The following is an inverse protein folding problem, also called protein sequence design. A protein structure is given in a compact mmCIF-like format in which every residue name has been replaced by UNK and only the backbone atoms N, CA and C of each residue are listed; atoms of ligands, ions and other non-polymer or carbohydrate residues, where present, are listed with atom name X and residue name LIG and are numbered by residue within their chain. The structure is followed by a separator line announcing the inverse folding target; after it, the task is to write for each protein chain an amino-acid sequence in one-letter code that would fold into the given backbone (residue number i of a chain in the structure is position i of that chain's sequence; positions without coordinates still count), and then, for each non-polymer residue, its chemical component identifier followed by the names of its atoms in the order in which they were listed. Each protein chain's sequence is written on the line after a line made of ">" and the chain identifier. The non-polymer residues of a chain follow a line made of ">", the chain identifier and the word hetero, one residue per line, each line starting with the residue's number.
data_IF_796401824480
#
_entry.id   IF_796401824480
#
_cell.length_a   1.000
_cell.length_b   1.000
_cell.length_c   1.000
_cell.angle_alpha   90.00
_cell.angle_beta   90.00
_cell.angle_gamma   90.00
#
_symmetry.space_group_name_H-M   'P 1'
#
loop_
_entity.id
_entity.type
_entity.pdbx_description
1 polymer ?
#
# COMPACT_ATOMS: atom_id res chain seq x y z
N UNK A 1 -7.47 -5.06 8.43
CA UNK A 1 -6.72 -6.02 8.15
C UNK A 1 -6.32 -7.39 9.39
N UNK A 2 -6.46 -8.20 8.76
CA UNK A 2 -6.59 -9.86 9.30
C UNK A 2 -5.19 -10.32 9.16
N UNK A 3 -4.90 -10.60 10.42
CA UNK A 3 -3.49 -12.16 11.14
C UNK A 3 -3.84 -12.76 11.67
N UNK A 4 -3.37 -14.04 11.33
CA UNK A 4 -3.06 -15.03 12.13
C UNK A 4 -1.91 -15.39 11.63
N UNK A 5 -1.40 -16.13 13.35
CA UNK A 5 -0.52 -16.60 14.11
C UNK A 5 -0.22 -17.64 14.54
N UNK A 6 0.18 -18.47 12.90
CA UNK A 6 0.40 -19.89 12.86
C UNK A 6 1.11 -20.12 14.19
N UNK A 7 2.63 -19.48 14.54
CA UNK A 7 3.71 -19.85 15.39
C UNK A 7 4.00 -18.84 16.03
N UNK A 8 4.68 -18.93 17.24
CA UNK A 8 5.41 -17.70 18.15
C UNK A 8 6.46 -16.56 17.41
N UNK A 9 6.54 -16.95 16.01
CA UNK A 9 7.65 -16.16 15.20
C UNK A 9 7.14 -15.48 14.17
N UNK A 10 6.32 -16.03 13.60
CA UNK A 10 5.35 -16.15 12.05
C UNK A 10 3.81 -15.57 11.98
N UNK A 11 3.25 -14.28 11.72
CA UNK A 11 2.38 -13.83 11.01
C UNK A 11 2.18 -14.06 9.65
N UNK A 12 0.81 -14.60 9.37
CA UNK A 12 1.03 -14.03 7.63
C UNK A 12 -0.97 -13.54 7.82
N UNK A 13 -1.04 -12.60 6.99
CA UNK A 13 -2.48 -12.06 6.57
C UNK A 13 -2.80 -11.32 5.19
N UNK A 14 -3.76 -10.91 5.53
CA UNK A 14 -4.47 -10.27 4.35
C UNK A 14 -5.00 -8.97 4.13
N UNK A 15 -5.45 -8.22 3.61
CA UNK A 15 -6.02 -6.64 3.89
C UNK A 15 -6.34 -5.93 2.46
N UNK A 16 -7.64 -5.68 2.37
CA UNK A 16 -8.11 -4.58 1.45
C UNK A 16 -7.88 -2.85 2.14
N UNK A 17 -7.53 -1.95 1.10
CA UNK A 17 -7.53 -0.97 1.25
C UNK A 17 -7.80 0.16 -0.41
N UNK A 18 -7.48 1.18 0.36
CA UNK A 18 -7.54 2.06 -0.91
C UNK A 18 -6.93 3.42 -0.81
N UNK A 19 -6.03 3.64 -2.09
CA UNK A 19 -5.32 4.80 -2.53
C UNK A 19 -5.14 5.39 -4.10
N UNK A 20 -4.36 6.14 -4.33
CA UNK A 20 -4.77 7.37 -5.35
C UNK A 20 -4.64 5.94 -6.70
N UNK A 21 -4.00 4.79 -6.73
CA UNK A 21 -3.92 3.61 -7.60
C UNK A 21 -5.32 2.94 -8.28
N UNK A 22 -6.45 3.16 -6.58
CA UNK A 22 -7.72 2.39 -6.98
C UNK A 22 -7.70 1.59 -5.58
N UNK A 23 -8.57 0.04 -5.81
CA UNK A 23 -8.51 -0.54 -4.23
C UNK A 23 -7.19 -1.68 -4.57
N UNK A 24 -6.49 -1.17 -3.37
CA UNK A 24 -5.51 -2.39 -2.72
C UNK A 24 -5.90 -3.75 -2.11
N UNK A 25 -5.56 -4.48 -2.57
CA UNK A 25 -5.37 -5.71 -2.15
C UNK A 25 -4.28 -5.91 -1.46
N UNK A 26 -4.01 -6.56 -0.01
CA UNK A 26 -2.36 -6.75 0.39
C UNK A 26 -2.29 -8.71 1.03
N UNK A 27 -1.21 -9.14 0.69
CA UNK A 27 -1.09 -10.16 0.77
C UNK A 27 0.03 -10.20 1.92
N UNK A 28 0.67 -10.66 3.41
CA UNK A 28 1.63 -10.57 3.58
C UNK A 28 1.97 -11.30 4.40
N UNK A 29 3.17 -11.33 4.71
CA UNK A 29 4.15 -12.42 5.94
C UNK A 29 4.92 -11.19 7.00
N UNK A 30 5.01 -11.78 7.75
CA UNK A 30 5.97 -11.37 9.33
C UNK A 30 6.71 -12.09 10.13
N UNK A 31 7.90 -11.79 9.94
CA UNK A 31 8.62 -12.55 10.71
C UNK A 31 9.40 -11.77 12.33
N UNK A 32 9.08 -12.47 13.35
CA UNK A 32 9.71 -11.78 14.39
C UNK A 32 11.05 -12.43 14.56
N UNK A 33 11.96 -11.79 14.80
CA UNK A 33 13.11 -12.60 14.98
C UNK A 33 13.75 -12.63 16.42
N UNK A 34 13.38 -11.86 16.70
CA UNK A 34 13.18 -11.78 18.42
C UNK A 34 12.20 -12.00 19.19
N UNK A 35 11.25 -12.82 18.79
CA UNK A 35 10.23 -13.30 18.91
C UNK A 35 8.95 -12.29 19.07
N UNK A 36 7.53 -12.39 18.57
CA UNK A 36 6.65 -11.49 19.09
C UNK A 36 6.72 -10.48 20.10
N UNK A 37 7.13 -10.70 21.02
CA UNK A 37 6.96 -10.24 22.44
C UNK A 37 7.94 -9.11 22.52
N UNK A 38 8.82 -8.99 21.46
CA UNK A 38 9.78 -7.63 21.04
C UNK A 38 9.04 -6.59 20.03
N UNK A 39 8.22 -7.23 19.09
CA UNK A 39 7.94 -6.37 18.33
C UNK A 39 8.44 -5.82 17.11
N UNK A 40 9.53 -6.27 17.28
CA UNK A 40 10.40 -6.20 15.95
C UNK A 40 9.66 -6.87 15.21
N UNK A 41 9.76 -6.64 13.55
CA UNK A 41 9.29 -7.57 12.67
C UNK A 41 9.67 -7.12 11.22
N UNK A 42 9.88 -8.60 10.77
CA UNK A 42 11.05 -8.20 8.99
C UNK A 42 8.92 -8.66 8.14
N UNK A 43 8.49 -7.58 7.23
CA UNK A 43 7.68 -8.47 6.01
C UNK A 43 8.15 -8.17 5.04
N UNK A 44 7.72 -9.66 4.39
CA UNK A 44 7.45 -9.78 2.66
C UNK A 44 6.08 -9.67 2.63
N UNK A 45 5.44 -8.46 1.64
CA UNK A 45 4.20 -8.96 1.29
C UNK A 45 4.01 -8.34 -0.25
N UNK A 46 3.05 -9.01 -0.93
CA UNK A 46 2.81 -8.58 -2.41
C UNK A 46 0.71 -7.84 -2.40
N UNK A 47 1.75 -6.43 -2.91
CA UNK A 47 0.49 -5.75 -3.22
C UNK A 47 -0.23 -5.83 -4.81
N UNK A 48 -1.48 -5.78 -4.89
CA UNK A 48 -1.98 -5.72 -5.92
C UNK A 48 -3.19 -4.70 -6.12
N UNK A 49 -3.04 -3.53 -6.92
CA UNK A 49 -3.78 -2.43 -6.75
C UNK A 49 -4.61 -2.53 -8.46
N UNK A 50 -5.77 -2.46 -8.31
CA UNK A 50 -6.94 -2.70 -9.33
C UNK A 50 -6.82 -1.49 -10.48
N UNK A 51 -6.04 -0.64 -10.30
CA UNK A 51 -6.29 0.64 -11.40
C UNK A 51 -7.46 1.61 -10.98
N UNK A 52 -7.53 2.80 -11.45
CA UNK A 52 -9.18 3.18 -11.42
C UNK A 52 -8.86 4.38 -12.21
N UNK A 53 -10.44 5.00 -12.76
CA UNK A 53 -10.11 6.29 -13.67
C UNK A 53 -10.35 7.22 -12.90
N UNK A 54 -10.03 8.63 -12.83
CA UNK A 54 -9.89 9.67 -12.22
C UNK A 54 -10.37 10.78 -13.38
N UNK A 55 -10.73 11.50 -13.33
CA UNK A 55 -11.67 12.74 -13.47
C UNK A 55 -10.73 14.36 -12.95
N UNK A 56 -9.99 15.04 -13.56
CA UNK A 56 -9.20 16.00 -13.50
C UNK A 56 -9.92 17.40 -14.03
N UNK A 57 -10.90 17.84 -13.24
CA UNK A 57 -11.56 18.97 -13.86
C UNK A 57 -11.00 20.13 -13.53
N UNK A 58 -11.13 21.49 -14.62
CA UNK A 58 -11.08 22.90 -14.08
C UNK A 58 -12.26 23.74 -13.76
N UNK A 59 -12.32 24.44 -13.13
CA UNK A 59 -13.60 25.07 -12.63
C UNK A 59 -14.38 25.85 -13.81
N UNK A 60 -13.46 25.64 -15.22
CA UNK A 60 -13.95 26.30 -16.77
C UNK A 60 -14.50 24.73 -17.80
N UNK A 61 -14.66 23.48 -16.87
CA UNK A 61 -15.24 22.47 -17.51
C UNK A 61 -14.60 21.74 -18.54
N UNK A 62 -13.19 21.91 -18.60
CA UNK A 62 -12.36 21.30 -20.01
C UNK A 62 -12.12 19.97 -18.76
N UNK A 63 -12.74 18.74 -18.68
CA UNK A 63 -11.98 17.80 -18.01
C UNK A 63 -11.13 16.94 -19.08
N UNK A 64 -10.22 16.60 -17.68
CA UNK A 64 -8.98 15.50 -18.24
C UNK A 64 -9.02 13.84 -17.54
N UNK A 65 -9.54 12.75 -18.36
CA UNK A 65 -9.31 11.54 -17.76
C UNK A 65 -8.43 11.28 -17.76
N UNK A 66 -7.72 10.56 -16.54
CA UNK A 66 -6.83 9.45 -16.47
C UNK A 66 -7.14 8.26 -16.02
N UNK A 67 -6.48 7.34 -16.69
CA UNK A 67 -6.82 5.88 -16.83
C UNK A 67 -5.92 5.65 -16.22
N UNK A 68 -6.05 5.16 -14.97
CA UNK A 68 -4.85 3.62 -14.23
C UNK A 68 -4.83 2.75 -14.59
N UNK A 69 -4.07 1.85 -14.83
CA UNK A 69 -3.99 0.25 -15.13
C UNK A 69 -3.52 -0.48 -13.66
N UNK A 70 -4.01 -1.61 -13.84
CA UNK A 70 -3.50 -2.51 -12.56
C UNK A 70 -2.17 -2.72 -12.12
N UNK A 71 -1.81 -2.83 -11.21
CA UNK A 71 -0.40 -2.89 -10.99
C UNK A 71 -0.39 -3.75 -9.74
N UNK A 72 0.82 -4.83 -9.93
CA UNK A 72 1.23 -5.29 -8.23
C UNK A 72 3.08 -4.73 -8.30
N UNK A 73 3.02 -5.12 -7.10
CA UNK A 73 4.24 -4.23 -5.81
C UNK A 73 4.69 -5.80 -5.13
N UNK A 74 5.95 -5.95 -5.28
CA UNK A 74 6.34 -7.15 -4.33
C UNK A 74 7.24 -6.13 -3.04
N UNK A 75 6.85 -6.11 -2.08
CA UNK A 75 7.54 -5.19 -1.09
C UNK A 75 8.34 -6.00 0.27
N UNK A 76 9.05 -5.46 0.51
CA UNK A 76 10.08 -5.89 1.66
C UNK A 76 10.09 -4.49 2.61
N UNK A 77 9.46 -4.73 4.23
CA UNK A 77 9.51 -4.04 5.02
C UNK A 77 10.05 -4.56 6.51
N UNK A 78 11.06 -3.57 7.43
CA UNK A 78 11.29 -3.96 8.47
C UNK A 78 9.98 -2.88 9.48
N UNK A 79 9.30 -2.92 10.40
CA UNK A 79 8.35 -2.33 11.84
C UNK A 79 8.63 -2.78 13.15
N UNK A 80 7.84 -2.07 13.30
CA UNK A 80 7.95 -2.42 14.87
C UNK A 80 6.48 -2.55 15.40
N UNK A 81 6.10 -3.11 16.12
CA UNK A 81 5.21 -3.63 16.78
C UNK A 81 4.67 -3.46 18.06
N UNK A 82 3.94 -2.50 18.75
CA UNK A 82 3.41 -1.87 19.75
C UNK A 82 2.15 -2.52 20.43
N UNK A 83 1.99 -3.64 21.47
CA UNK A 83 0.64 -3.92 21.96
C UNK A 83 -0.10 -2.95 22.38
N UNK A 84 -1.50 -2.27 22.66
CA UNK A 84 -2.27 -1.04 22.90
C UNK A 84 -3.04 -1.97 24.19
N UNK A 85 -2.59 -2.13 25.55
CA UNK A 85 -3.52 -3.07 25.99
C UNK A 85 -3.71 -4.74 25.66
N UNK A 86 -4.68 -5.03 25.63
CA UNK A 86 -4.74 -6.54 26.18
C UNK A 86 -5.13 -6.91 24.86
N UNK A 87 -5.71 -5.86 23.52
CA UNK A 87 -6.13 -6.32 22.54
C UNK A 87 -5.78 -5.62 21.27
N UNK A 88 -5.43 -3.85 21.85
CA UNK A 88 -5.32 -3.06 20.54
C UNK A 88 -3.83 -3.62 20.35
N UNK A 89 -3.77 -3.23 19.17
CA UNK A 89 -1.65 -2.69 18.72
C UNK A 89 -1.76 -1.59 18.04
N UNK A 90 -0.45 -1.43 17.78
CA UNK A 90 -0.40 -0.26 16.40
C UNK A 90 1.18 -0.92 15.90
N UNK A 91 1.49 -0.53 14.48
CA UNK A 91 2.20 -1.25 13.76
C UNK A 91 3.42 -0.01 12.99
N UNK A 92 4.58 0.17 13.27
CA UNK A 92 4.95 1.11 12.78
C UNK A 92 5.72 0.54 11.60
N UNK A 93 6.46 0.74 10.18
CA UNK A 93 6.92 0.05 8.71
C UNK A 93 7.52 1.02 8.39
N UNK A 94 8.87 0.73 7.78
CA UNK A 94 9.55 1.14 6.99
C UNK A 94 10.09 0.27 5.84
N UNK A 95 10.14 0.33 4.49
CA UNK A 95 10.40 -0.52 3.22
C UNK A 95 10.28 0.44 2.20
N UNK A 96 10.23 -1.18 1.26
CA UNK A 96 10.84 -0.70 -0.43
C UNK A 96 9.53 -1.55 -1.12
N UNK A 97 8.64 -1.00 -2.39
CA UNK A 97 8.36 -1.35 -3.12
C UNK A 97 8.61 -1.90 -4.10
N UNK A 98 8.79 -2.82 -4.81
CA UNK A 98 9.02 -3.01 -6.09
C UNK A 98 8.09 -3.31 -6.71
N UNK A 99 8.40 -2.48 -7.97
CA UNK A 99 7.23 -2.95 -8.89
C UNK A 99 7.37 -4.33 -9.84
N UNK A 100 6.24 -5.19 -9.93
CA UNK A 100 6.68 -6.49 -10.86
C UNK A 100 5.99 -6.22 -11.86
N UNK A 101 5.09 -4.67 -11.99
CA UNK A 101 4.15 -4.30 -13.41
C UNK A 101 4.76 -3.20 -13.95
N UNK A 102 5.18 -2.75 -15.16
CA UNK A 102 4.66 -1.63 -15.48
C UNK A 102 3.85 -0.42 -14.82
N UNK A 103 3.80 0.16 -13.79
CA UNK A 103 2.64 1.50 -13.37
C UNK A 103 2.09 2.17 -15.05
N UNK A 104 1.48 1.72 -15.56
CA UNK A 104 1.37 2.53 -16.60
C UNK A 104 -0.21 3.58 -16.51
N UNK A 105 -0.45 4.55 -17.30
CA UNK A 105 -1.50 5.13 -16.95
C UNK A 105 -1.51 5.68 -18.68
N UNK A 106 -3.05 5.88 -18.71
CA UNK A 106 -3.39 6.85 -20.03
C UNK A 106 -4.37 7.92 -19.84
N UNK A 107 -3.96 8.72 -20.58
CA UNK A 107 -4.54 10.48 -20.49
C UNK A 107 -5.27 10.62 -21.71
N UNK A 108 -6.90 11.33 -21.33
CA UNK A 108 -7.89 11.43 -22.63
C UNK A 108 -8.62 12.67 -22.14
N UNK A 109 -9.04 13.22 -23.10
CA UNK A 109 -9.83 14.34 -22.94
C UNK A 109 -9.30 15.77 -23.60
N UNK A 110 -10.40 17.07 -23.21
CA UNK A 110 -9.72 17.78 -24.70
C UNK A 110 -8.57 18.64 -24.04
N UNK A 111 -8.00 18.66 -23.31
CA UNK A 111 -6.38 18.84 -22.95
C UNK A 111 -5.51 17.88 -22.38
N UNK A 112 -4.20 18.33 -22.55
CA UNK A 112 -3.29 17.67 -21.98
C UNK A 112 -2.80 17.88 -20.52
N UNK A 113 -1.90 16.90 -19.58
CA UNK A 113 -1.76 17.15 -18.58
C UNK A 113 -0.57 18.27 -18.69
N UNK A 114 -0.83 19.44 -17.73
CA UNK A 114 0.05 20.02 -17.11
C UNK A 114 1.39 19.80 -16.63
N UNK A 115 2.18 20.17 -16.57
CA UNK A 115 3.87 19.44 -15.96
C UNK A 115 3.69 19.41 -14.40
N UNK A 116 3.01 20.03 -14.03
CA UNK A 116 2.36 19.84 -12.40
C UNK A 116 1.92 18.32 -12.18
N UNK A 117 0.50 18.23 -12.79
CA UNK A 117 -0.19 17.37 -13.11
C UNK A 117 0.32 16.09 -13.58
N UNK A 118 1.70 16.19 -14.58
CA UNK A 118 2.47 15.12 -15.41
C UNK A 118 3.52 14.71 -13.41
N UNK A 119 3.62 15.80 -13.18
CA UNK A 119 4.78 15.07 -11.96
C UNK A 119 4.07 14.69 -10.80
N UNK A 120 2.89 14.91 -10.62
CA UNK A 120 2.39 14.43 -9.47
C UNK A 120 2.01 12.59 -9.96
N UNK A 121 1.35 12.37 -11.34
CA UNK A 121 1.13 11.09 -11.51
C UNK A 121 2.14 10.49 -11.53
N UNK A 122 3.58 11.10 -11.88
CA UNK A 122 5.03 10.23 -11.75
C UNK A 122 5.15 10.02 -10.32
N UNK A 123 4.84 10.77 -9.59
CA UNK A 123 5.15 10.53 -7.94
C UNK A 123 4.29 9.51 -7.31
N UNK A 124 2.82 9.47 -7.86
CA UNK A 124 1.96 8.41 -7.29
C UNK A 124 1.76 7.48 -8.04
N UNK A 125 2.79 6.86 -8.40
CA UNK A 125 2.93 5.55 -9.04
C UNK A 125 3.17 4.55 -8.03
N UNK A 126 2.94 3.72 -8.01
CA UNK A 126 2.71 2.52 -6.79
C UNK A 126 4.51 1.69 -7.07
N UNK A 127 4.68 1.92 -6.15
CA UNK A 127 6.64 1.48 -5.87
C UNK A 127 7.20 2.36 -4.92
N UNK A 128 8.96 1.72 -4.51
CA UNK A 128 9.60 3.31 -4.09
C UNK A 128 9.15 2.92 -2.87
N UNK A 129 9.19 3.96 -1.82
CA UNK A 129 10.08 4.07 -0.43
C UNK A 129 8.10 3.64 0.36
N UNK A 130 8.49 2.78 1.20
CA UNK A 130 6.92 2.50 2.26
C UNK A 130 7.06 3.62 3.61
N UNK A 131 6.04 3.89 3.90
CA UNK A 131 6.44 4.31 5.26
C UNK A 131 5.16 4.37 5.33
N UNK A 132 4.64 3.08 6.84
CA UNK A 132 3.46 2.73 7.02
C UNK A 132 3.07 2.53 8.58
N UNK A 133 1.75 3.34 9.26
CA UNK A 133 1.09 3.14 10.35
C UNK A 133 -0.05 1.87 10.02
N UNK A 134 0.16 0.63 10.82
CA UNK A 134 -0.83 0.11 10.84
C UNK A 134 -1.74 0.06 12.34
N UNK A 135 -2.53 -0.49 12.22
CA UNK A 135 -3.10 -0.89 13.54
C UNK A 135 -4.50 -1.97 13.54
N UNK A 136 -5.14 -2.27 14.87
CA UNK A 136 -6.10 -3.51 14.60
C UNK A 136 -5.99 -3.84 16.06
N UNK A 137 -7.00 -5.06 16.22
CA UNK A 137 -7.41 -5.39 17.03
C UNK A 137 -7.24 -7.20 16.67
N UNK A 138 -6.66 -7.83 18.33
CA UNK A 138 -6.28 -9.10 18.14
C UNK A 138 -7.66 -9.75 19.01
N UNK A 139 -8.49 -10.54 18.57
CA UNK A 139 -9.59 -11.44 18.89
C UNK A 139 -8.91 -12.60 19.80
N UNK A 140 -7.74 -12.68 20.34
CA UNK A 140 -6.92 -14.32 21.22
C UNK A 140 -7.31 -12.64 22.19
#
# INVERSE_FOLDING_TARGET
>A
MADLRPVGFLSVGAGVGRGLWGLRFTAHSRVYPLGVARGLFLQGALAHNLGRTTWLGEEDGVDVSVLRSAVTTANASLGYRMDLGRRGWLGFEAGWAYRLDPARYRTGGERELTDGEERNLRFARPGGVILGISGGFSVL
#
